data_IF_100011108828
#
_entry.id   IF_100011108828
#
_cell.length_a   1.000
_cell.length_b   1.000
_cell.length_c   1.000
_cell.angle_alpha   90.00
_cell.angle_beta   90.00
_cell.angle_gamma   90.00
#
_symmetry.space_group_name_H-M   'P 1'
#
loop_
_entity.id
_entity.type
_entity.pdbx_description
1 polymer ?
#
# COMPACT_ATOMS: atom_id res chain seq x y z
N UNK A 1 43.49 -10.93 -27.09
CA UNK A 1 42.20 -11.60 -25.96
C UNK A 1 41.17 -10.69 -26.91
N UNK A 2 39.94 -11.05 -27.37
CA UNK A 2 38.81 -10.66 -28.30
C UNK A 2 37.93 -10.38 -27.34
N UNK A 3 37.38 -9.27 -26.73
CA UNK A 3 36.46 -9.31 -26.36
C UNK A 3 35.04 -9.68 -26.74
N UNK A 4 34.46 -10.13 -27.25
CA UNK A 4 33.33 -10.12 -28.42
C UNK A 4 32.10 -8.54 -27.36
N UNK A 5 32.36 -8.26 -28.35
CA UNK A 5 31.17 -7.05 -28.02
C UNK A 5 29.67 -7.25 -27.72
N UNK A 6 29.22 -8.99 -27.92
CA UNK A 6 27.91 -9.43 -27.56
C UNK A 6 28.03 -9.48 -25.87
N UNK A 7 29.09 -9.49 -25.22
CA UNK A 7 28.97 -9.71 -23.93
C UNK A 7 28.79 -8.40 -23.01
N UNK A 8 28.96 -7.02 -23.47
CA UNK A 8 28.73 -5.98 -23.39
C UNK A 8 27.36 -5.45 -23.44
N UNK A 9 26.79 -5.87 -24.81
CA UNK A 9 25.32 -5.73 -24.90
C UNK A 9 24.79 -6.47 -23.52
N UNK A 10 24.88 -7.30 -23.27
CA UNK A 10 23.96 -8.52 -22.62
C UNK A 10 24.23 -7.90 -20.95
N UNK A 11 25.42 -7.44 -20.46
CA UNK A 11 25.58 -6.53 -19.35
C UNK A 11 24.23 -5.02 -19.32
N UNK A 12 24.96 -4.84 -20.18
CA UNK A 12 23.62 -3.35 -19.92
C UNK A 12 22.23 -3.77 -20.63
N UNK A 13 22.11 -4.69 -20.68
CA UNK A 13 20.44 -5.25 -21.03
C UNK A 13 20.31 -5.89 -19.61
N UNK A 14 20.55 -6.88 -18.90
CA UNK A 14 20.75 -7.05 -17.72
C UNK A 14 20.30 -6.01 -16.52
N UNK A 15 21.44 -5.02 -16.65
CA UNK A 15 21.24 -3.93 -15.15
C UNK A 15 19.88 -3.08 -16.07
N UNK A 16 19.73 -2.63 -17.10
CA UNK A 16 18.47 -2.03 -17.71
C UNK A 16 17.27 -2.86 -16.90
N UNK A 17 17.12 -3.72 -16.89
CA UNK A 17 16.14 -4.93 -16.36
C UNK A 17 16.35 -4.88 -14.70
N UNK A 18 17.22 -5.18 -13.99
CA UNK A 18 17.21 -4.69 -12.70
C UNK A 18 16.48 -3.57 -11.82
N UNK A 19 16.66 -2.59 -13.27
CA UNK A 19 16.31 -0.92 -12.48
C UNK A 19 15.16 -1.10 -12.54
N UNK A 20 14.26 -1.72 -13.26
CA UNK A 20 12.94 -1.69 -13.46
C UNK A 20 12.32 -2.43 -12.80
N UNK A 21 12.98 -3.31 -12.20
CA UNK A 21 12.40 -3.90 -10.45
C UNK A 21 12.39 -2.96 -9.54
N UNK A 22 13.31 -2.47 -9.40
CA UNK A 22 12.73 -1.47 -7.97
C UNK A 22 11.21 -1.22 -7.81
N UNK A 23 10.33 -2.04 -7.45
CA UNK A 23 9.27 -2.08 -7.17
C UNK A 23 9.29 -1.66 -5.52
N UNK A 24 8.43 -0.29 -5.29
CA UNK A 24 7.97 0.09 -4.14
C UNK A 24 7.55 -1.36 -3.38
N UNK A 25 8.16 -1.75 -2.48
CA UNK A 25 7.96 -2.90 -1.28
C UNK A 25 6.76 -2.18 -0.65
N UNK A 26 5.71 -2.30 -0.84
CA UNK A 26 4.46 -2.21 -0.52
C UNK A 26 4.00 -3.38 0.28
N UNK A 27 3.65 -2.68 1.55
CA UNK A 27 3.01 -4.44 1.84
C UNK A 27 1.46 -4.45 2.17
N UNK A 28 1.04 -5.25 1.28
CA UNK A 28 -0.33 -5.34 0.56
C UNK A 28 -1.05 -6.21 2.36
N UNK A 29 -2.23 -5.34 2.61
CA UNK A 29 -2.86 -5.84 3.45
C UNK A 29 -4.36 -5.97 3.24
N UNK A 30 -5.35 -6.91 4.07
CA UNK A 30 -6.72 -7.30 3.63
C UNK A 30 -7.47 -6.88 5.17
N UNK A 31 -8.30 -6.02 5.47
CA UNK A 31 -8.68 -5.71 6.22
C UNK A 31 -10.27 -5.57 6.21
N UNK A 32 -11.54 -5.94 7.23
CA UNK A 32 -12.78 -5.77 7.27
C UNK A 32 -12.96 -4.76 8.27
N UNK A 33 -14.19 -3.78 7.91
CA UNK A 33 -14.19 -3.02 9.02
C UNK A 33 -14.36 -3.27 10.51
N UNK A 34 -13.84 -2.70 11.15
CA UNK A 34 -13.38 -2.72 12.71
C UNK A 34 -12.29 -3.23 13.09
N UNK A 35 -11.31 -3.71 11.90
CA UNK A 35 -10.41 -4.78 11.61
C UNK A 35 -8.75 -3.93 12.02
N UNK A 36 -8.17 -4.35 13.16
CA UNK A 36 -6.82 -2.95 12.94
C UNK A 36 -5.04 -4.12 12.70
N UNK A 37 -4.51 -3.45 11.93
CA UNK A 37 -2.95 -3.55 12.27
C UNK A 37 -1.83 -3.09 12.91
N UNK A 38 -1.18 -3.38 13.36
CA UNK A 38 0.15 -2.90 14.09
C UNK A 38 0.97 -2.79 13.69
N UNK A 39 1.69 -1.49 12.93
CA UNK A 39 2.74 -1.43 11.85
C UNK A 39 3.61 -0.50 12.95
N UNK A 40 4.82 -1.61 13.84
CA UNK A 40 6.10 -0.78 14.65
C UNK A 40 5.49 -0.66 16.03
N UNK A 41 4.98 0.53 15.83
CA UNK A 41 4.47 1.45 17.50
C UNK A 41 3.05 2.25 16.83
N UNK A 42 2.44 2.01 15.22
CA UNK A 42 1.10 2.66 15.63
C UNK A 42 0.18 2.09 15.12
N UNK A 43 -1.18 1.46 14.77
CA UNK A 43 -1.92 1.09 14.67
C UNK A 43 -2.91 1.94 13.98
N UNK A 44 -3.14 1.71 12.60
CA UNK A 44 -3.82 1.25 11.62
C UNK A 44 -5.05 0.86 11.90
N UNK A 45 -6.64 1.38 11.93
CA UNK A 45 -7.76 0.70 12.32
C UNK A 45 -8.78 1.34 10.83
N UNK A 46 -9.69 -0.03 9.92
CA UNK A 46 -10.01 0.25 9.41
C UNK A 46 -11.37 0.63 10.12
N UNK A 47 -12.15 1.77 10.04
CA UNK A 47 -13.47 1.93 10.60
C UNK A 47 -14.57 1.64 9.79
N UNK A 48 -14.53 2.06 8.73
CA UNK A 48 -15.81 1.80 7.84
C UNK A 48 -15.21 1.85 6.31
N UNK A 49 -16.39 1.37 5.26
CA UNK A 49 -16.01 0.87 4.00
C UNK A 49 -17.01 1.13 3.12
N UNK A 50 -17.33 2.21 2.71
CA UNK A 50 -18.73 2.09 1.86
C UNK A 50 -17.82 1.76 -0.30
N UNK A 51 -18.49 0.33 -0.10
CA UNK A 51 -18.38 -0.17 -1.59
C UNK A 51 -18.83 0.24 -2.76
N UNK A 52 -19.82 1.24 -2.10
CA UNK A 52 -20.80 1.83 -3.66
C UNK A 52 -20.22 3.05 -3.86
N UNK A 53 -19.51 3.74 -2.83
CA UNK A 53 -19.27 4.86 -3.19
C UNK A 53 -17.38 5.40 -3.58
N UNK A 54 -16.78 3.98 -3.01
CA UNK A 54 -15.55 3.15 -3.47
C UNK A 54 -14.55 4.35 -2.68
N UNK A 55 -15.67 4.47 -1.10
CA UNK A 55 -14.37 5.37 -0.03
C UNK A 55 -14.27 4.39 1.44
N UNK A 56 -13.20 4.76 1.91
CA UNK A 56 -12.92 3.79 2.86
C UNK A 56 -12.58 4.38 4.11
N UNK A 57 -12.93 4.90 5.72
CA UNK A 57 -12.89 5.34 6.45
C UNK A 57 -11.38 4.50 7.32
N UNK A 58 -10.78 5.22 7.56
CA UNK A 58 -9.17 4.65 8.40
C UNK A 58 -9.48 5.97 9.54
N UNK A 59 -8.49 5.41 10.71
CA UNK A 59 -8.22 6.08 11.86
C UNK A 59 -6.52 5.38 12.10
N UNK A 60 -5.89 6.26 12.55
CA UNK A 60 -3.94 6.20 12.68
C UNK A 60 -3.62 6.34 13.95
N UNK A 61 -3.01 6.35 14.59
CA UNK A 61 -2.89 6.23 16.04
C UNK A 61 -1.30 5.96 16.42
N UNK A 62 -0.25 6.71 16.78
CA UNK A 62 0.86 6.04 17.21
C UNK A 62 0.98 7.00 18.28
N UNK A 63 2.15 6.16 19.47
CA UNK A 63 2.44 6.10 21.16
C UNK A 63 2.26 7.58 21.15
N UNK A 64 3.11 8.57 20.49
CA UNK A 64 4.08 9.69 20.23
C UNK A 64 2.69 10.82 19.50
N UNK A 65 2.03 10.34 19.15
CA UNK A 65 1.14 11.49 17.95
C UNK A 65 -0.24 11.37 18.20
N UNK A 66 -0.99 12.62 18.27
CA UNK A 66 -2.67 12.64 18.10
C UNK A 66 -2.99 11.95 17.01
N UNK A 67 -4.01 11.10 17.37
CA UNK A 67 -4.59 10.10 16.25
C UNK A 67 -5.23 11.22 15.11
N UNK A 68 -5.05 10.62 14.30
CA UNK A 68 -5.89 11.09 12.72
C UNK A 68 -6.66 10.01 12.57
N UNK A 69 -7.71 10.25 11.56
CA UNK A 69 -8.94 10.09 10.73
C UNK A 69 -8.81 10.20 9.86
N UNK A 70 -9.30 9.96 8.67
CA UNK A 70 -9.60 10.53 7.36
C UNK A 70 -10.28 9.29 6.09
N UNK A 71 -11.18 9.95 5.39
CA UNK A 71 -12.03 9.62 4.21
C UNK A 71 -10.74 9.47 3.18
N UNK A 72 -10.13 7.95 2.93
CA UNK A 72 -9.88 7.87 1.77
C UNK A 72 -10.94 7.35 0.33
N UNK A 73 -10.29 7.74 -0.64
CA UNK A 73 -10.62 7.32 -2.45
C UNK A 73 -9.99 6.06 -2.87
N UNK A 74 -10.45 4.98 -3.81
CA UNK A 74 -9.53 4.24 -4.07
C UNK A 74 -8.67 4.76 -5.10
N UNK A 75 -7.09 3.96 -4.93
CA UNK A 75 -6.44 4.30 -5.73
C UNK A 75 -5.89 5.63 -5.77
N UNK A 76 -6.03 6.64 -4.36
CA UNK A 76 -5.40 7.68 -4.27
C UNK A 76 -4.39 7.36 -3.51
N UNK A 77 -2.86 7.94 -3.84
CA UNK A 77 -2.02 7.85 -1.89
C UNK A 77 -2.44 9.17 -1.29
N UNK A 78 -2.34 8.63 0.09
CA UNK A 78 -2.99 9.36 1.56
C UNK A 78 -1.66 9.46 2.13
N UNK A 79 -1.47 10.54 2.71
CA UNK A 79 -0.26 10.87 3.57
C UNK A 79 -0.69 10.42 5.37
N UNK A 80 -0.71 9.69 5.94
CA UNK A 80 -0.58 9.68 7.73
C UNK A 80 0.40 9.72 7.86
N UNK A 81 1.11 10.82 8.94
CA UNK A 81 2.30 11.28 9.17
C UNK A 81 3.69 10.82 8.15
N UNK A 82 4.09 9.45 8.69
CA UNK A 82 5.10 8.87 7.96
C UNK A 82 4.94 7.31 7.05
N UNK A 83 3.63 7.33 7.18
CA UNK A 83 2.75 6.07 6.04
C UNK A 83 2.45 6.72 5.00
N UNK A 84 2.28 5.58 4.13
CA UNK A 84 1.29 5.93 2.63
C UNK A 84 0.45 4.81 2.67
N UNK A 85 -1.17 5.31 2.55
CA UNK A 85 -1.84 4.41 2.15
C UNK A 85 -2.41 4.68 1.05
N UNK A 86 -2.75 3.64 0.20
CA UNK A 86 -3.54 2.91 -0.79
C UNK A 86 -4.17 2.01 -0.93
N UNK A 87 -5.87 2.60 -0.98
CA UNK A 87 -6.76 1.82 -1.26
C UNK A 87 -6.78 0.91 -2.49
N UNK A 88 -6.42 -0.50 -2.59
CA UNK A 88 -6.09 -0.87 -3.58
C UNK A 88 -7.83 -1.35 -4.59
N UNK A 89 -8.28 -2.23 -3.26
CA UNK A 89 -9.31 -2.47 -3.82
C UNK A 89 -10.82 -2.88 -2.58
N UNK A 90 -12.02 -2.58 -3.16
CA UNK A 90 -13.07 -2.83 -1.95
C UNK A 90 -13.24 -4.42 -2.66
N UNK A 91 -13.45 -5.25 -1.90
CA UNK A 91 -14.51 -6.62 -2.44
C UNK A 91 -15.94 -6.62 -1.53
N UNK A 92 -16.91 -6.05 -1.96
CA UNK A 92 -18.27 -6.16 -1.24
C UNK A 92 -18.72 -7.48 -0.70
N UNK A 93 -19.25 -7.83 0.39
CA UNK A 93 -19.57 -9.22 0.79
C UNK A 93 -21.36 -9.05 1.03
N UNK A 94 -21.46 -10.21 1.34
CA UNK A 94 -22.75 -10.58 1.64
C UNK A 94 -22.90 -10.21 3.15
N UNK A 95 -22.46 -9.25 3.79
CA UNK A 95 -22.70 -8.71 5.23
C UNK A 95 -21.19 -8.15 5.39
N UNK A 96 -20.23 -8.31 4.91
CA UNK A 96 -19.16 -8.02 5.53
C UNK A 96 -18.19 -7.31 3.85
N UNK A 97 -17.75 -5.96 4.06
CA UNK A 97 -16.51 -5.70 3.21
C UNK A 97 -15.74 -6.18 3.36
N UNK A 98 -14.42 -6.17 2.40
CA UNK A 98 -12.92 -6.40 2.42
C UNK A 98 -12.61 -5.41 2.01
N UNK A 99 -11.31 -4.77 2.42
CA UNK A 99 -10.71 -3.47 1.84
C UNK A 99 -8.84 -3.74 1.71
N UNK A 100 -8.70 -4.06 0.57
CA UNK A 100 -7.67 -4.35 0.14
C UNK A 100 -6.42 -2.91 0.19
N UNK A 101 -5.68 -2.91 1.65
CA UNK A 101 -4.79 -1.59 1.51
C UNK A 101 -3.34 -1.62 0.87
N UNK A 102 -2.23 -0.93 0.59
CA UNK A 102 -1.32 -0.96 0.28
C UNK A 102 -0.78 -0.06 1.26
N UNK A 103 0.74 -0.38 1.53
CA UNK A 103 1.29 0.79 2.75
C UNK A 103 2.74 0.70 2.89
N UNK A 104 3.20 1.67 2.43
CA UNK A 104 4.80 2.35 2.86
C UNK A 104 5.19 3.60 3.30
#
# INVERSE_FOLDING_TARGET
MNISWRWLSLIGSCLFFSVLIFQVQGKEVLLAPHENITLENCTLILEDADSQEGKVWVSFSCDQDAPVSSVLGLGEPNRFGRLTLVVKRIYAGDGRDLVALDIW
#
